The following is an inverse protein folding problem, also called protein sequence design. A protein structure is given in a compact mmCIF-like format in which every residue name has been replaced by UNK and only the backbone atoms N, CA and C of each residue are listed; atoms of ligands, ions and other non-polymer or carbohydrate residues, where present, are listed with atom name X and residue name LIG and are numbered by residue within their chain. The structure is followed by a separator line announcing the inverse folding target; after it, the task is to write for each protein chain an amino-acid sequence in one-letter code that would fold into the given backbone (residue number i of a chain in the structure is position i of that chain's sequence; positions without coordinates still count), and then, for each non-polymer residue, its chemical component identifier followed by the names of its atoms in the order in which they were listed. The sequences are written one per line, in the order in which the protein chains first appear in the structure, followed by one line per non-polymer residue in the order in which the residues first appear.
data_IF_833066984349
#
_entry.id   IF_833066984349
#
_cell.length_a   1.000
_cell.length_b   1.000
_cell.length_c   1.000
_cell.angle_alpha   90.00
_cell.angle_beta   90.00
_cell.angle_gamma   90.00
#
_symmetry.space_group_name_H-M   'P 1'
#
loop_
_entity.id
_entity.type
_entity.pdbx_description
1 polymer ?
#
# COMPACT_ATOMS: atom_id res chain seq x y z
N UNK A 1 9.40 1.99 -8.74
CA UNK A 1 7.91 1.80 -8.42
C UNK A 1 7.49 2.97 -7.36
N UNK A 2 7.75 2.99 -6.19
CA UNK A 2 7.53 3.77 -5.05
C UNK A 2 7.96 5.01 -5.11
N UNK A 3 8.90 5.51 -6.03
CA UNK A 3 9.38 7.19 -6.38
C UNK A 3 8.52 7.63 -7.43
N UNK A 4 8.38 6.52 -8.32
CA UNK A 4 7.15 7.20 -9.34
C UNK A 4 5.75 7.24 -8.63
N UNK A 5 5.36 6.30 -7.89
CA UNK A 5 3.99 7.02 -7.16
C UNK A 5 3.64 7.60 -6.16
N UNK A 6 5.08 8.51 -5.61
CA UNK A 6 5.13 9.66 -4.72
C UNK A 6 5.19 10.90 -5.56
N UNK A 7 5.95 10.64 -6.88
CA UNK A 7 5.83 11.87 -7.97
C UNK A 7 4.78 11.97 -8.29
N UNK A 8 4.03 11.00 -8.75
CA UNK A 8 2.61 11.29 -9.38
C UNK A 8 1.68 11.73 -8.87
N UNK A 9 1.33 11.18 -7.63
CA UNK A 9 0.60 11.00 -6.98
C UNK A 9 0.24 11.26 -5.27
N UNK A 10 1.26 12.43 -5.25
CA UNK A 10 1.57 12.75 -3.15
C UNK A 10 0.71 13.87 -3.14
N UNK A 11 0.46 14.35 -4.49
CA UNK A 11 -0.78 15.72 -4.36
C UNK A 11 -2.68 15.32 -3.86
N UNK A 12 -2.63 14.09 -4.28
CA UNK A 12 -4.03 13.40 -3.52
C UNK A 12 -3.68 13.26 -1.88
N UNK A 13 -2.30 12.62 -2.05
CA UNK A 13 -1.82 12.49 -0.36
C UNK A 13 -2.30 13.76 0.55
N UNK A 14 -1.83 14.68 0.00
CA UNK A 14 -1.15 15.73 0.39
C UNK A 14 -2.61 16.91 1.01
N UNK A 15 -3.78 16.50 -0.30
CA UNK A 15 -5.05 16.92 -0.23
C UNK A 15 -5.88 15.76 0.96
N UNK A 16 -5.76 14.55 0.60
CA UNK A 16 -6.34 13.72 1.52
C UNK A 16 -6.04 14.05 3.48
N UNK A 17 -4.72 14.60 3.56
CA UNK A 17 -4.04 14.98 4.66
C UNK A 17 -4.77 16.45 5.31
N UNK A 18 -4.71 17.46 4.03
CA UNK A 18 -5.36 18.09 4.51
C UNK A 18 -6.98 18.16 4.99
N UNK A 19 -7.30 17.53 4.24
CA UNK A 19 -8.72 17.15 4.75
C UNK A 19 -9.06 16.28 5.74
N UNK A 20 -8.42 15.43 6.20
CA UNK A 20 -8.10 14.76 7.68
C UNK A 20 -8.16 16.14 8.75
N UNK A 21 -7.58 16.63 8.30
CA UNK A 21 -7.10 17.80 9.50
C UNK A 21 -8.10 18.64 10.12
N UNK A 22 -8.38 19.13 8.48
CA UNK A 22 -9.40 20.63 8.55
C UNK A 22 -11.32 20.49 8.33
N UNK A 23 -11.47 18.86 7.33
CA UNK A 23 -12.73 18.87 7.54
C UNK A 23 -13.63 19.00 6.29
N UNK A 24 -12.25 19.97 5.14
CA UNK A 24 -12.82 19.79 4.19
C UNK A 24 -13.61 18.84 2.92
N UNK A 25 -14.52 19.15 2.33
CA UNK A 25 -14.26 18.62 0.90
C UNK A 25 -13.09 18.39 0.11
N UNK A 26 -12.96 17.78 -0.77
CA UNK A 26 -12.07 17.22 -2.35
C UNK A 26 -11.36 18.79 -2.66
N UNK A 27 -12.96 19.41 -3.49
CA UNK A 27 -12.31 20.32 -4.34
C UNK A 27 -12.31 21.98 -3.36
N UNK A 28 -12.83 22.14 -2.54
CA UNK A 28 -11.89 23.10 -1.35
C UNK A 28 -10.52 22.52 -1.17
N UNK A 29 -10.42 20.99 -0.44
CA UNK A 29 -9.01 21.41 -0.17
C UNK A 29 -8.27 21.31 -0.83
N UNK A 30 -8.15 20.95 -2.49
CA UNK A 30 -7.42 20.98 -3.42
C UNK A 30 -7.36 22.66 -3.92
N UNK A 31 -8.43 23.52 -4.09
CA UNK A 31 -8.48 25.03 -4.22
C UNK A 31 -8.12 25.57 -3.17
N UNK A 32 -7.87 25.57 -2.03
CA UNK A 32 -7.05 25.99 -0.81
C UNK A 32 -5.55 25.82 -1.14
N UNK A 33 -5.04 24.72 -1.47
CA UNK A 33 -3.85 24.02 -1.54
C UNK A 33 -3.64 24.85 -2.56
N UNK A 34 -4.00 24.68 -3.78
CA UNK A 34 -3.41 25.68 -5.12
C UNK A 34 -3.01 26.98 -5.00
N UNK A 35 -4.10 27.74 -3.82
CA UNK A 35 -4.23 28.96 -3.95
C UNK A 35 -2.99 29.38 -2.87
N UNK A 36 -2.60 28.54 -1.84
CA UNK A 36 -1.69 28.79 -1.12
C UNK A 36 0.05 28.61 -1.44
N UNK A 37 0.10 27.93 -2.98
CA UNK A 37 1.31 27.94 -3.23
C UNK A 37 1.14 27.16 -4.72
N UNK A 38 0.53 26.88 -5.32
CA UNK A 38 0.43 26.39 -7.04
C UNK A 38 0.62 24.53 -6.80
N UNK A 39 1.39 24.02 -7.76
CA UNK A 39 1.45 22.93 -7.86
C UNK A 39 2.78 22.74 -6.86
N UNK A 40 4.16 23.32 -6.76
CA UNK A 40 4.82 23.21 -5.61
C UNK A 40 3.95 23.01 -4.01
N UNK A 41 3.07 23.40 -3.60
CA UNK A 41 2.52 23.37 -2.32
C UNK A 41 1.71 22.02 -2.38
N UNK A 42 1.35 21.15 -3.62
CA UNK A 42 1.20 19.31 -3.53
C UNK A 42 2.17 18.60 -3.06
N UNK A 43 3.52 19.20 -3.36
CA UNK A 43 4.78 18.45 -2.97
C UNK A 43 5.34 18.89 -1.72
N UNK A 44 4.76 20.13 -0.94
CA UNK A 44 5.74 20.05 0.40
C UNK A 44 5.74 18.46 1.13
N UNK A 45 6.88 18.34 1.48
CA UNK A 45 7.24 16.95 1.81
C UNK A 45 7.31 15.95 1.42
N UNK A 46 8.19 16.20 -0.10
CA UNK A 46 8.24 15.17 -1.17
C UNK A 46 9.65 14.00 -0.39
N UNK A 47 10.84 14.93 0.20
CA UNK A 47 12.26 14.05 0.52
C UNK A 47 11.91 13.34 1.76
N UNK A 48 11.13 13.98 2.72
CA UNK A 48 10.51 12.45 4.23
C UNK A 48 9.82 11.78 3.33
N UNK A 49 8.81 11.54 2.76
CA UNK A 49 8.02 11.02 1.57
C UNK A 49 8.97 9.75 0.73
N UNK A 50 9.50 10.63 0.11
CA UNK A 50 10.81 10.05 -0.88
C UNK A 50 11.44 8.57 0.30
N UNK A 51 11.63 8.94 1.40
CA UNK A 51 12.50 8.37 2.78
C UNK A 51 11.55 7.11 3.04
N UNK A 52 10.47 7.58 3.48
CA UNK A 52 9.23 6.85 4.42
C UNK A 52 8.45 5.68 3.62
N UNK A 53 8.37 6.63 1.81
CA UNK A 53 7.72 5.23 1.75
C UNK A 53 8.03 4.41 1.16
N UNK A 54 9.29 3.90 0.48
CA UNK A 54 10.37 2.46 0.43
C UNK A 54 10.27 1.81 1.94
N UNK A 55 10.82 2.62 3.13
CA UNK A 55 10.66 2.31 3.99
C UNK A 55 9.58 1.27 4.84
N UNK A 56 8.48 1.62 4.64
CA UNK A 56 6.97 1.31 4.79
C UNK A 56 6.87 0.45 4.15
N UNK A 57 6.95 0.42 2.97
CA UNK A 57 6.64 -0.87 1.93
C UNK A 57 7.56 -2.09 2.57
N UNK A 58 9.10 -2.00 2.15
CA UNK A 58 9.39 -2.66 3.77
C UNK A 58 9.41 -3.55 4.82
N UNK A 59 8.77 -2.52 5.87
CA UNK A 59 8.36 -2.85 6.75
C UNK A 59 7.10 -4.27 6.83
N UNK A 60 6.30 -3.87 6.15
CA UNK A 60 4.82 -4.10 5.60
C UNK A 60 4.85 -5.34 5.14
N UNK A 61 6.49 -5.68 4.10
CA UNK A 61 6.41 -6.94 3.35
C UNK A 61 7.51 -7.75 4.18
N UNK A 62 8.26 -7.58 4.94
CA UNK A 62 9.32 -8.14 5.74
C UNK A 62 8.21 -8.44 6.89
N UNK A 63 7.19 -7.71 7.34
CA UNK A 63 6.07 -8.17 8.77
C UNK A 63 5.40 -9.32 8.23
N UNK A 64 5.05 -9.35 6.92
CA UNK A 64 3.91 -10.20 6.53
C UNK A 64 4.59 -11.61 6.14
N UNK A 65 5.77 -11.46 5.63
CA UNK A 65 6.20 -12.91 4.81
C UNK A 65 7.36 -13.35 6.21
N UNK A 66 7.95 -12.48 7.08
CA UNK A 66 8.51 -12.71 8.15
C UNK A 66 7.76 -13.56 9.12
N UNK A 67 6.67 -12.66 9.57
CA UNK A 67 5.84 -13.03 11.06
C UNK A 67 5.21 -14.55 10.51
N UNK A 68 4.80 -14.99 9.18
CA UNK A 68 4.54 -15.65 8.39
C UNK A 68 4.76 -17.19 8.31
N UNK A 69 6.42 -16.57 7.91
CA UNK A 69 7.33 -17.98 8.35
C UNK A 69 7.87 -18.59 9.20
N UNK A 70 7.96 -17.37 10.68
CA UNK A 70 8.43 -17.89 11.24
C UNK A 70 7.35 -18.60 12.27
N UNK A 71 5.72 -18.38 12.47
CA UNK A 71 4.61 -18.96 13.21
C UNK A 71 4.48 -20.02 12.24
N UNK A 72 5.30 -20.73 10.95
CA UNK A 72 5.33 -21.74 10.02
C UNK A 72 6.55 -22.66 11.02
N UNK A 73 7.33 -22.13 11.26
CA UNK A 73 8.87 -22.72 11.63
C UNK A 73 8.67 -23.46 12.92
N UNK A 74 7.49 -23.14 14.08
CA UNK A 74 7.23 -24.11 15.14
C UNK A 74 5.58 -24.92 15.22
N UNK A 75 5.64 -26.12 15.27
CA UNK A 75 4.83 -26.95 15.41
C UNK A 75 3.35 -26.35 16.30
N UNK A 76 3.42 -25.94 17.26
CA UNK A 76 2.33 -25.18 17.95
C UNK A 76 1.47 -24.00 16.86
N UNK A 77 2.34 -23.43 15.86
CA UNK A 77 1.75 -22.23 14.96
C UNK A 77 1.14 -22.39 13.87
N UNK A 78 2.26 -23.96 13.23
CA UNK A 78 2.18 -24.02 11.56
C UNK A 78 0.79 -24.00 11.00
N UNK A 79 0.02 -24.87 11.90
CA UNK A 79 -1.42 -25.40 11.94
C UNK A 79 -2.47 -23.46 11.98
N UNK A 80 -2.02 -22.73 12.16
CA UNK A 80 -2.66 -21.91 12.93
C UNK A 80 -3.38 -20.81 10.97
N UNK A 81 -4.80 -20.88 11.27
CA UNK A 81 -5.21 -20.56 9.79
C UNK A 81 -4.20 -18.81 9.53
N UNK A 82 -4.56 -18.51 8.06
CA UNK A 82 -3.23 -17.74 7.93
C UNK A 82 -3.97 -16.28 8.16
N UNK A 83 -5.57 -16.09 8.41
CA UNK A 83 -5.99 -14.95 8.71
C UNK A 83 -5.10 -14.45 10.52
N UNK A 84 -4.99 -15.38 11.27
CA UNK A 84 -4.48 -15.51 12.36
C UNK A 84 -3.36 -14.96 12.15
N UNK A 85 -2.28 -15.80 11.57
CA UNK A 85 -0.80 -15.59 11.71
C UNK A 85 -1.04 -14.16 11.07
N UNK A 86 -1.95 -13.36 10.46
CA UNK A 86 -2.04 -12.02 9.22
C UNK A 86 -2.01 -10.97 10.50
N UNK A 87 -2.69 -11.19 11.87
CA UNK A 87 -3.01 -10.73 12.75
C UNK A 87 -1.60 -9.93 13.65
N UNK A 88 -0.86 -11.60 14.02
CA UNK A 88 1.10 -11.28 14.14
C UNK A 88 1.46 -10.42 13.20
N UNK A 89 1.46 -10.61 11.97
CA UNK A 89 2.00 -9.67 10.91
C UNK A 89 1.60 -8.48 11.06
N UNK A 90 0.32 -8.02 11.24
CA UNK A 90 -0.05 -6.78 11.47
C UNK A 90 0.61 -6.18 12.56
N UNK A 91 0.76 -6.70 13.66
CA UNK A 91 1.22 -6.34 15.07
C UNK A 91 2.90 -5.95 14.37
N UNK A 92 3.21 -6.35 14.11
CA UNK A 92 4.64 -6.50 14.09
C UNK A 92 4.71 -5.07 12.58
N UNK A 93 3.87 -5.05 11.85
CA UNK A 93 3.95 -3.69 10.37
C UNK A 93 3.40 -2.50 11.54
N UNK A 94 2.34 -2.72 12.27
CA UNK A 94 2.05 -1.54 13.08
C UNK A 94 3.36 -1.13 13.90
N UNK A 95 4.34 -1.89 14.77
CA UNK A 95 5.07 -1.61 15.60
C UNK A 95 6.78 -1.11 14.90
N UNK A 96 6.31 -1.47 13.44
CA UNK A 96 7.48 -0.87 12.57
C UNK A 96 6.96 0.52 12.16
N UNK A 97 5.76 0.86 12.33
CA UNK A 97 5.19 1.86 12.05
C UNK A 97 5.41 3.12 13.05
N UNK A 98 5.71 2.65 14.31
CA UNK A 98 6.31 3.50 15.32
C UNK A 98 7.96 4.12 15.06
N UNK A 99 8.94 3.67 14.30
CA UNK A 99 9.86 4.10 14.28
C UNK A 99 9.94 4.72 12.99
N UNK A 100 9.04 4.39 12.27
CA UNK A 100 9.01 5.41 11.03
C UNK A 100 8.56 7.25 11.55
N UNK A 101 8.00 7.11 12.64
CA UNK A 101 7.12 8.30 13.07
C UNK A 101 7.77 9.44 12.40
N UNK A 102 9.28 9.87 13.68
CA UNK A 102 9.82 10.98 13.00
C UNK A 102 9.73 11.54 11.01
N UNK A 103 9.93 10.56 10.89
CA UNK A 103 9.89 11.07 9.08
C UNK A 103 8.54 11.31 8.63
N UNK A 104 7.61 10.21 9.60
CA UNK A 104 6.08 10.48 8.86
C UNK A 104 5.89 12.07 9.72
N UNK A 105 6.21 12.15 11.00
CA UNK A 105 5.58 13.65 11.43
C UNK A 105 6.10 14.60 10.35
N UNK A 106 7.05 14.94 9.70
CA UNK A 106 7.87 15.79 8.89
C UNK A 106 7.14 15.70 7.93
N UNK A 107 6.66 14.77 7.55
CA UNK A 107 5.74 14.55 5.76
C UNK A 107 4.60 15.26 5.96
N UNK A 108 4.20 14.61 7.09
CA UNK A 108 2.51 15.18 7.41
C UNK A 108 1.95 16.27 7.61
N UNK A 109 3.17 17.08 8.25
CA UNK A 109 3.07 18.48 9.07
C UNK A 109 3.57 19.48 7.56
N UNK A 110 4.61 19.22 6.77
CA UNK A 110 4.38 19.89 5.75
C UNK A 110 3.68 19.26 4.62
N UNK A 111 2.63 18.48 4.42
CA UNK A 111 1.49 18.31 3.53
C UNK A 111 0.38 19.15 3.99
N UNK A 112 0.11 18.81 5.36
CA UNK A 112 -1.05 20.13 5.94
C UNK A 112 -0.81 21.48 6.08
N UNK A 113 0.21 21.80 6.36
CA UNK A 113 0.17 22.97 7.06
C UNK A 113 1.40 24.05 5.79
N UNK A 114 2.11 23.58 4.88
CA UNK A 114 2.64 23.98 3.67
C UNK A 114 3.86 24.57 4.22
N UNK A 115 3.71 26.17 3.70
CA UNK A 115 4.57 26.82 3.96
C UNK A 115 4.80 26.95 5.41
N UNK A 116 5.73 27.20 6.52
CA UNK A 116 6.04 27.35 8.20
C UNK A 116 5.77 26.17 8.56
N UNK A 117 5.44 24.88 8.18
CA UNK A 117 5.25 23.46 9.02
C UNK A 117 6.83 23.13 9.37
N UNK A 118 7.55 23.18 9.05
CA UNK A 118 9.03 22.85 9.70
C UNK A 118 8.97 23.49 10.99
N UNK A 119 8.73 25.02 10.62
CA UNK A 119 9.48 25.82 11.73
C UNK A 119 8.36 26.20 13.20
N UNK A 120 6.72 25.77 12.80
CA UNK A 120 5.66 25.26 13.55
C UNK A 120 6.18 24.01 14.29
N UNK A 121 6.91 22.53 13.53
CA UNK A 121 6.94 21.77 14.00
C UNK A 121 8.69 21.79 14.92
N UNK A 122 9.16 22.99 14.47
CA UNK A 122 10.65 22.68 15.55
C UNK A 122 9.89 23.71 17.13
N UNK A 123 9.42 24.53 16.85
CA UNK A 123 8.99 25.32 17.69
C UNK A 123 8.18 24.67 19.06
N UNK A 124 7.60 23.22 18.42
CA UNK A 124 6.63 22.59 19.07
C UNK A 124 8.00 21.53 19.91
N UNK A 125 8.28 20.84 18.78
CA UNK A 125 9.77 20.18 19.60
C UNK A 125 10.47 20.63 20.59
N UNK A 126 10.92 22.31 20.49
CA UNK A 126 11.57 22.91 21.54
C UNK A 126 10.75 23.03 22.57
N UNK A 127 9.45 23.10 23.00
CA UNK A 127 8.50 22.92 23.90
C UNK A 127 8.17 21.75 25.08
N UNK A 128 8.04 21.00 23.59
CA UNK A 128 7.52 19.66 24.23
C UNK A 128 8.58 18.52 23.90
N UNK A 129 9.54 19.09 23.79
CA UNK A 129 11.15 17.79 23.79
C UNK A 129 10.58 17.26 22.26
N UNK A 130 11.32 16.08 22.14
CA UNK A 130 12.24 15.78 20.97
C UNK A 130 10.88 14.41 20.92
N UNK A 131 10.27 14.07 21.78
CA UNK A 131 8.88 13.16 21.64
C UNK A 131 7.76 13.23 20.96
N UNK A 132 7.90 14.78 20.62
CA UNK A 132 7.06 15.19 19.98
C UNK A 132 7.01 14.72 18.61
N UNK A 133 7.68 13.93 17.73
CA UNK A 133 8.05 13.77 16.96
C UNK A 133 7.13 12.38 16.57
N UNK A 134 6.76 12.06 17.98
CA UNK A 134 6.29 10.56 18.40
C UNK A 134 4.59 10.95 18.18
N UNK A 135 4.23 11.75 18.69
CA UNK A 135 2.87 12.28 18.65
C UNK A 135 1.58 11.59 17.38
N UNK A 136 0.95 11.07 18.36
CA UNK A 136 0.16 10.16 16.84
C UNK A 136 0.66 8.83 16.59
N UNK A 137 1.82 8.39 17.13
CA UNK A 137 2.25 6.88 17.13
C UNK A 137 1.32 6.07 16.80
N UNK A 138 0.92 5.91 18.44
CA UNK A 138 0.06 4.77 18.53
C UNK A 138 -1.57 5.02 17.81
N UNK A 139 -2.01 5.55 17.11
CA UNK A 139 -2.58 6.02 16.68
C UNK A 139 -2.14 5.55 14.81
N UNK A 140 -1.31 5.49 14.97
CA UNK A 140 -0.40 5.42 13.45
C UNK A 140 -0.63 3.39 13.01
N UNK A 141 0.11 3.72 14.63
CA UNK A 141 0.19 1.51 14.75
C UNK A 141 -0.92 1.07 14.35
N UNK A 142 -1.91 1.65 15.32
CA UNK A 142 -3.32 1.29 15.62
C UNK A 142 -3.92 1.01 13.64
N UNK A 143 -3.86 2.24 13.10
CA UNK A 143 -4.56 2.71 11.83
C UNK A 143 -3.95 1.46 10.68
N UNK A 144 -2.52 1.50 10.54
CA UNK A 144 -1.33 0.19 9.96
C UNK A 144 -2.02 -1.30 10.48
N UNK A 145 -2.44 -1.47 11.44
CA UNK A 145 -2.97 -3.24 12.14
C UNK A 145 -4.42 -3.28 11.25
N UNK A 146 -5.02 -2.29 12.16
CA UNK A 146 -6.69 -1.86 11.52
C UNK A 146 -6.46 -2.36 9.87
N UNK A 147 -5.63 -1.25 8.97
CA UNK A 147 -5.66 -1.13 7.77
C UNK A 147 -5.02 -2.68 7.04
N UNK A 148 -4.26 -3.21 7.85
CA UNK A 148 -3.56 -4.40 7.12
C UNK A 148 -4.38 -5.63 7.35
N UNK A 149 -4.99 -5.83 8.25
CA UNK A 149 -5.34 -7.31 8.37
C UNK A 149 -6.79 -7.26 7.58
N UNK A 150 -7.37 -6.14 7.47
CA UNK A 150 -8.73 -5.87 6.71
C UNK A 150 -8.35 -6.44 5.38
N UNK A 151 -7.25 -5.48 4.65
CA UNK A 151 -6.59 -5.41 3.55
C UNK A 151 -6.87 -6.52 2.97
N UNK A 152 -5.87 -7.97 3.77
CA UNK A 152 -5.27 -9.04 3.74
C UNK A 152 -5.81 -10.30 3.88
N UNK A 153 -7.28 -9.82 4.56
CA UNK A 153 -8.40 -10.77 4.61
C UNK A 153 -9.10 -10.76 3.70
N UNK A 154 -9.58 -9.37 3.38
CA UNK A 154 -10.53 -9.44 2.01
C UNK A 154 -9.53 -10.16 0.70
N UNK A 155 -8.56 -10.01 0.78
CA UNK A 155 -7.56 -10.21 -0.64
C UNK A 155 -7.69 -11.36 -0.91
N UNK A 156 -7.45 -12.35 0.20
CA UNK A 156 -7.30 -13.85 0.76
C UNK A 156 -8.76 -14.39 0.11
N UNK A 157 -9.78 -13.60 0.71
CA UNK A 157 -10.70 -14.07 0.69
C UNK A 157 -11.50 -14.18 -0.69
N UNK A 158 -11.37 -13.28 -1.53
CA UNK A 158 -11.55 -12.56 -2.95
C UNK A 158 -10.72 -14.12 -3.49
N UNK A 159 -9.66 -13.90 -3.38
CA UNK A 159 -8.68 -15.05 -4.34
C UNK A 159 -9.12 -16.60 -4.17
N UNK A 160 -9.59 -16.81 -2.96
CA UNK A 160 -10.44 -18.35 -2.86
C UNK A 160 -11.19 -18.86 -3.45
N UNK A 161 -12.46 -17.38 -3.40
CA UNK A 161 -13.81 -17.59 -3.86
C UNK A 161 -13.83 -17.69 -5.54
N UNK A 162 -13.05 -16.74 -5.96
CA UNK A 162 -13.10 -15.68 -7.13
C UNK A 162 -12.50 -17.09 -8.18
N UNK A 163 -12.82 -17.09 -9.57
CA UNK A 163 -12.01 -18.33 -10.54
C UNK A 163 -10.88 -17.47 -10.72
N UNK A 164 -10.11 -18.84 -11.06
CA UNK A 164 -8.32 -17.97 -11.29
C UNK A 164 -8.41 -17.89 -13.00
N UNK A 165 -7.97 -17.04 -13.23
CA UNK A 165 -7.69 -16.44 -14.82
C UNK A 165 -6.71 -17.63 -15.57
N UNK A 166 -7.07 -17.97 -16.90
CA UNK A 166 -6.15 -18.40 -17.53
C UNK A 166 -4.79 -18.31 -17.19
N UNK A 167 -3.84 -19.38 -17.76
CA UNK A 167 -2.22 -19.29 -17.42
C UNK A 167 -1.68 -18.13 -18.21
N UNK A 168 -2.61 -17.96 -19.74
CA UNK A 168 -1.81 -17.59 -20.92
C UNK A 168 -2.60 -15.78 -21.23
N UNK A 169 -4.19 -16.05 -20.20
CA UNK A 169 -4.25 -14.85 -20.24
C UNK A 169 -3.94 -13.46 -19.37
N UNK A 170 -3.14 -12.68 -20.00
CA UNK A 170 -2.44 -11.91 -18.99
C UNK A 170 -3.44 -10.58 -18.49
N UNK A 171 -4.32 -10.10 -19.79
CA UNK A 171 -5.72 -8.87 -19.31
C UNK A 171 -6.44 -9.64 -18.12
N UNK A 172 -6.32 -10.94 -18.32
CA UNK A 172 -8.06 -11.26 -17.40
C UNK A 172 -7.23 -11.42 -16.05
N UNK A 173 -5.69 -11.85 -15.89
CA UNK A 173 -4.70 -11.70 -14.68
C UNK A 173 -4.90 -10.36 -13.64
N UNK A 174 -4.84 -9.27 -14.73
CA UNK A 174 -4.66 -7.89 -14.35
C UNK A 174 -5.35 -7.46 -13.85
N UNK A 175 -7.00 -7.92 -14.63
CA UNK A 175 -8.26 -7.27 -14.49
C UNK A 175 -8.59 -7.69 -12.80
N UNK A 176 -8.34 -9.33 -12.63
CA UNK A 176 -9.35 -9.91 -11.69
C UNK A 176 -8.04 -9.55 -9.87
N UNK A 177 -6.72 -9.35 -11.00
CA UNK A 177 -5.64 -9.07 -9.58
C UNK A 177 -6.04 -7.64 -9.17
N UNK A 178 -6.05 -6.36 -9.99
CA UNK A 178 -6.94 -4.77 -10.26
C UNK A 178 -7.85 -5.43 -9.32
N UNK A 179 -9.15 -5.80 -9.13
CA UNK A 179 -10.59 -6.21 -8.23
C UNK A 179 -10.18 -6.80 -7.21
N UNK A 180 -9.27 -7.65 -7.03
CA UNK A 180 -8.65 -8.07 -6.06
C UNK A 180 -8.46 -7.24 -4.68
N UNK A 181 -7.41 -6.07 -5.55
CA UNK A 181 -6.48 -4.95 -4.26
C UNK A 181 -7.73 -3.93 -4.57
N UNK A 182 -8.34 -3.48 -5.45
CA UNK A 182 -9.66 -2.66 -5.24
C UNK A 182 -10.43 -2.38 -3.96
N UNK A 183 -10.95 -4.21 -4.04
CA UNK A 183 -11.83 -4.26 -2.64
C UNK A 183 -11.16 -4.49 -1.20
N UNK A 184 -10.42 -4.80 -1.45
CA UNK A 184 -8.98 -4.88 -0.35
C UNK A 184 -8.64 -3.70 0.51
N UNK A 185 -8.34 -2.34 -0.68
CA UNK A 185 -8.13 -1.41 -0.62
C UNK A 185 -9.33 -0.33 0.25
N UNK A 186 -10.71 -0.98 -0.13
CA UNK A 186 -11.84 -0.10 0.00
C UNK A 186 -12.43 0.01 1.26
N UNK A 187 -11.90 -1.67 1.72
CA UNK A 187 -12.59 -2.23 3.27
C UNK A 187 -11.71 -1.75 4.06
N UNK A 188 -10.30 -1.91 3.77
CA UNK A 188 -9.40 -1.04 4.91
C UNK A 188 -9.32 0.10 4.92
N UNK A 189 -9.56 0.82 3.91
CA UNK A 189 -10.06 2.11 4.19
C UNK A 189 -11.00 2.86 5.18
N UNK A 190 -12.23 1.81 4.73
CA UNK A 190 -12.93 2.35 5.74
C UNK A 190 -13.05 1.89 7.10
N UNK A 191 -12.40 0.90 7.27
CA UNK A 191 -11.97 0.45 8.58
C UNK A 191 -10.87 1.26 9.24
N UNK A 192 -10.16 1.64 8.66
CA UNK A 192 -9.09 2.56 9.26
C UNK A 192 -8.99 4.45 9.16
N UNK A 193 -9.81 4.58 8.55
CA UNK A 193 -10.27 6.00 8.00
C UNK A 193 -10.34 7.13 9.51
N UNK A 194 -11.16 6.55 10.10
CA UNK A 194 -11.67 7.33 11.30
C UNK A 194 -9.87 7.23 12.54
N UNK A 195 -9.12 6.50 12.47
CA UNK A 195 -7.59 6.23 13.41
C UNK A 195 -6.98 7.56 12.60
N UNK A 196 -6.87 7.38 11.50
CA UNK A 196 -6.08 8.33 10.42
C UNK A 196 -6.24 9.50 10.24
N UNK A 197 -7.64 9.94 10.63
CA UNK A 197 -8.17 11.63 11.05
C UNK A 197 -7.74 11.62 12.03
N UNK A 198 -7.63 10.77 13.10
CA UNK A 198 -7.05 11.48 14.94
C UNK A 198 -5.59 11.17 14.26
N UNK A 199 -4.87 10.46 14.32
CA UNK A 199 -3.73 10.35 14.03
C UNK A 199 -3.00 12.09 13.13
N UNK A 200 -3.49 11.82 11.86
CA UNK A 200 -3.13 13.37 10.73
C UNK A 200 -3.17 14.84 11.93
N UNK A 201 -4.67 14.88 12.79
CA UNK A 201 -4.81 16.03 13.68
C UNK A 201 -4.20 16.13 15.06
N UNK A 202 -3.64 14.96 15.37
CA UNK A 202 -2.62 14.67 16.50
C UNK A 202 -1.24 15.43 16.22
N UNK A 203 -1.12 14.55 14.91
CA UNK A 203 0.59 15.10 14.45
C UNK A 203 0.33 16.69 14.03
N UNK A 204 -0.54 17.23 13.50
CA UNK A 204 -0.45 18.99 12.76
C UNK A 204 -0.59 19.65 13.62
N UNK A 205 -1.72 19.58 14.67
CA UNK A 205 -2.15 20.40 15.73
C UNK A 205 -0.82 20.82 16.38
N UNK A 206 -0.98 22.40 16.61
CA UNK A 206 0.18 22.98 17.24
C UNK A 206 0.17 22.68 19.21
N UNK A 207 -1.05 22.48 19.41
CA UNK A 207 -1.32 22.52 20.63
C UNK A 207 -1.04 20.74 21.16
N UNK A 208 -0.51 20.74 22.70
CA UNK A 208 -0.65 19.87 23.17
C UNK A 208 -1.91 18.93 23.59
N UNK A 209 -2.39 18.27 22.74
CA UNK A 209 -4.00 17.52 22.75
C UNK A 209 -4.34 16.16 22.85
N UNK A 210 -4.39 15.31 23.72
CA UNK A 210 -4.94 14.09 23.85
C UNK A 210 -5.20 13.22 22.95
N UNK A 211 -5.60 12.15 22.69
CA UNK A 211 -6.38 11.34 21.66
C UNK A 211 -8.01 11.17 21.39
N UNK A 212 -8.38 11.32 23.12
CA UNK A 212 -9.67 11.19 23.46
C UNK A 212 -9.99 13.21 22.94
N UNK A 213 -9.44 14.46 23.37
CA UNK A 213 -8.96 15.45 23.38
C UNK A 213 -9.42 15.87 21.47
N UNK A 214 -8.61 15.24 20.81
CA UNK A 214 -8.49 15.07 19.53
C UNK A 214 -10.04 14.80 18.66
N UNK A 215 -10.37 13.15 19.56
CA UNK A 215 -11.56 13.05 18.70
C UNK A 215 -12.77 13.90 19.29
N UNK A 216 -12.84 14.50 19.78
CA UNK A 216 -14.01 15.38 21.13
C UNK A 216 -14.05 16.70 19.70
N UNK A 217 -12.46 17.18 19.49
CA UNK A 217 -12.89 18.52 18.48
C UNK A 217 -13.34 18.22 17.59
N UNK A 218 -12.82 17.16 16.86
CA UNK A 218 -13.20 16.68 15.38
C UNK A 218 -15.38 16.45 15.19
N UNK A 219 -15.72 15.34 16.61
CA UNK A 219 -16.88 15.54 16.61
C UNK A 219 -17.67 16.67 16.72
N UNK A 220 -17.02 17.74 17.58
CA UNK A 220 -17.45 19.06 17.84
C UNK A 220 -18.00 19.92 16.65
N UNK A 221 -16.87 19.93 16.12
CA UNK A 221 -16.52 20.48 15.01
C UNK A 221 -17.59 19.66 13.52
N UNK A 222 -17.27 18.18 13.23
CA UNK A 222 -17.98 17.86 12.15
C UNK A 222 -19.18 16.80 12.50
N UNK A 223 -18.92 16.30 13.47
CA UNK A 223 -20.02 15.30 14.22
C UNK A 223 -19.20 13.51 13.65
N UNK A 224 -20.00 12.89 14.38
CA UNK A 224 -19.17 11.76 13.86
C UNK A 224 -19.15 11.01 12.36
N UNK A 225 -20.06 11.93 11.67
CA UNK A 225 -19.69 11.42 10.08
C UNK A 225 -18.32 12.17 10.03
N UNK A 226 -18.21 13.18 10.52
CA UNK A 226 -16.25 13.85 9.89
C UNK A 226 -15.54 13.01 10.62
N UNK A 227 -15.41 12.38 11.57
CA UNK A 227 -14.49 11.48 12.30
C UNK A 227 -14.48 10.08 11.55
N UNK A 228 -15.48 9.40 10.92
CA UNK A 228 -15.36 8.03 9.86
C UNK A 228 -15.12 9.16 8.47
N UNK A 229 -15.59 9.91 8.21
CA UNK A 229 -15.70 10.12 6.52
C UNK A 229 -14.77 11.30 5.94
N UNK A 230 -13.79 12.05 6.69
CA UNK A 230 -13.19 12.76 6.02
C UNK A 230 -12.37 12.43 5.48
N UNK A 231 -12.02 13.34 4.41
CA UNK A 231 -10.95 12.47 3.23
C UNK A 231 -11.47 10.80 2.80
N UNK A 232 -12.21 9.88 2.77
CA UNK A 232 -12.47 8.37 2.61
C UNK A 232 -12.69 8.64 1.10
N UNK A 233 -14.24 9.50 0.61
CA UNK A 233 -13.89 9.50 -0.69
C UNK A 233 -12.50 9.64 -1.99
N UNK A 234 -11.88 10.96 -1.44
CA UNK A 234 -11.01 11.40 -2.38
C UNK A 234 -9.85 10.10 -2.21
N UNK A 235 -9.47 9.39 -1.08
CA UNK A 235 -8.52 8.47 -0.56
C UNK A 235 -9.10 6.67 -1.75
N UNK A 236 -10.53 6.70 -1.73
CA UNK A 236 -10.89 5.75 -2.85
C UNK A 236 -10.63 5.94 -4.25
N UNK A 237 -10.91 7.34 -4.41
CA UNK A 237 -10.48 8.00 -5.64
C UNK A 237 -9.01 7.60 -6.22
N UNK A 238 -8.38 8.22 -5.15
CA UNK A 238 -7.15 8.51 -5.05
C UNK A 238 -6.46 6.28 -5.26
N UNK A 239 -6.63 5.64 -4.85
CA UNK A 239 -6.12 4.38 -5.06
C UNK A 239 -7.03 3.74 -6.68
N UNK A 240 -7.71 4.03 -6.92
CA UNK A 240 -8.26 4.07 -8.13
C UNK A 240 -7.66 4.72 -9.57
N UNK A 241 -7.27 5.91 -9.69
CA UNK A 241 -6.35 6.42 -10.08
C UNK A 241 -4.92 6.22 -9.67
N UNK A 242 -4.22 5.43 -8.92
CA UNK A 242 -2.86 4.90 -8.40
C UNK A 242 -2.97 3.90 -9.10
N UNK A 243 -3.76 2.76 -9.38
CA UNK A 243 -4.12 1.25 -9.87
C UNK A 243 -3.85 1.87 -11.47
N UNK A 244 -4.84 2.84 -12.11
CA UNK A 244 -4.66 3.12 -13.56
C UNK A 244 -3.30 3.28 -13.91
N UNK A 245 -2.73 4.55 -13.20
CA UNK A 245 -1.33 5.38 -13.63
C UNK A 245 -0.29 4.21 -13.46
N UNK A 246 -0.32 3.18 -12.20
CA UNK A 246 0.98 2.18 -11.91
C UNK A 246 0.57 1.31 -13.66
N UNK A 247 -0.25 1.04 -14.18
CA UNK A 247 -0.78 -0.14 -15.14
C UNK A 247 0.03 0.87 -16.33
N UNK A 248 -0.05 2.13 -16.06
CA UNK A 248 0.34 3.02 -17.49
C UNK A 248 1.60 2.78 -17.76
N UNK A 249 2.10 3.27 -16.38
CA UNK A 249 4.11 3.52 -16.16
C UNK A 249 4.67 2.52 -16.69
N UNK A 250 3.96 1.32 -16.01
CA UNK A 250 4.76 -0.06 -15.76
C UNK A 250 4.28 -0.98 -17.40
N UNK A 251 3.56 -0.30 -18.05
CA UNK A 251 3.47 -0.81 -19.76
C UNK A 251 4.04 0.03 -20.78
N UNK A 252 4.71 1.12 -20.66
CA UNK A 252 5.56 2.12 -21.05
C UNK A 252 6.82 1.64 -20.63
N UNK A 253 6.98 1.03 -19.60
CA UNK A 253 8.41 0.87 -18.76
C UNK A 253 8.71 -0.89 -19.37
N UNK A 254 7.80 -1.29 -19.57
CA UNK A 254 8.33 -2.70 -20.11
C UNK A 254 8.35 -2.59 -21.65
N UNK A 255 7.69 -2.12 -22.65
CA UNK A 255 7.63 -1.30 -24.30
C UNK A 255 9.18 -0.63 -24.35
N UNK A 256 9.31 0.06 -23.53
CA UNK A 256 10.79 0.81 -23.93
C UNK A 256 11.86 -0.45 -23.13
N UNK A 257 11.68 -0.74 -22.30
CA UNK A 257 12.71 -2.06 -22.07
C UNK A 257 12.89 -3.03 -22.79
N UNK A 258 11.85 -3.82 -24.03
CA UNK A 258 12.06 -4.30 -24.91
C UNK A 258 12.32 -4.26 -26.37
N UNK A 259 11.95 -2.48 -26.55
CA UNK A 259 12.30 -1.87 -27.52
C UNK A 259 14.33 -2.04 -27.36
N UNK A 260 14.85 -1.61 -26.41
CA UNK A 260 16.12 -1.33 -26.13
C UNK A 260 17.28 -2.43 -25.56
N UNK A 261 16.67 -3.83 -25.04
CA UNK A 261 17.06 -5.20 -24.94
C UNK A 261 16.84 -6.44 -25.96
N UNK A 262 15.90 -6.01 -26.90
CA UNK A 262 15.66 -7.11 -27.99
C UNK A 262 16.41 -6.84 -29.19
N UNK A 263 16.89 -5.90 -28.94
CA UNK A 263 17.89 -5.37 -30.74
C UNK A 263 18.82 -6.23 -30.61
N UNK A 264 18.99 -7.32 -29.78
CA UNK A 264 20.40 -8.24 -29.49
C UNK A 264 20.54 -9.66 -30.08
N UNK A 265 19.15 -10.15 -30.70
CA UNK A 265 18.88 -11.38 -31.46
C UNK A 265 18.99 -11.46 -32.64
N UNK A 266 20.14 -12.09 -32.79
CA UNK A 266 20.54 -12.32 -34.66
C UNK A 266 19.05 -12.64 -35.24
N UNK A 267 18.98 -11.91 -36.46
CA UNK A 267 18.42 -12.09 -37.05
C UNK A 267 18.31 -13.68 -37.99
N UNK A 268 17.30 -14.09 -38.12
CA UNK A 268 17.46 -15.94 -38.75
C UNK A 268 17.77 -15.71 -39.99
N UNK A 269 18.91 -16.43 -40.07
CA UNK A 269 19.27 -16.80 -41.53
C UNK A 269 17.96 -17.39 -42.04
N UNK A 270 17.73 -17.13 -43.43
CA UNK A 270 16.99 -17.96 -44.66
C UNK A 270 17.60 -19.07 -44.53
N UNK A 271 17.30 -20.19 -44.09
CA UNK A 271 17.95 -21.87 -44.45
C UNK A 271 16.24 -22.15 -45.58
N UNK A 272 15.93 -22.25 -46.31
CA UNK A 272 15.27 -23.29 -47.19
C UNK A 272 15.93 -24.99 -46.77
N UNK A 273 14.90 -25.62 -46.23
CA UNK A 273 14.86 -26.78 -46.36
C UNK A 273 14.17 -28.27 -45.17
N UNK A 274 12.66 -28.22 -45.89
CA UNK A 274 12.31 -29.68 -45.56
C UNK A 274 12.61 -30.09 -44.08
N UNK A 275 11.06 -29.72 -43.45
CA UNK A 275 10.29 -30.85 -42.21
C UNK A 275 11.22 -32.83 -42.43
N UNK A 276 11.02 -32.67 -40.90
CA UNK A 276 10.52 -33.55 -40.06
C UNK A 276 10.45 -33.58 -38.08
N UNK A 277 9.74 -33.54 -37.74
CA UNK A 277 9.86 -33.97 -36.27
C UNK A 277 10.42 -33.25 -34.62
N UNK A 278 9.74 -33.25 -33.98
CA UNK A 278 10.01 -33.06 -32.82
C UNK A 278 10.56 -31.64 -32.54
N UNK A 279 9.29 -30.43 -31.52
CA UNK A 279 10.04 -29.25 -31.27
C UNK A 279 10.06 -29.48 -29.52
N UNK A 280 11.05 -29.44 -29.24
CA UNK A 280 11.41 -29.13 -28.14
C UNK A 280 12.18 -27.02 -28.51
N UNK A 281 11.62 -26.40 -27.45
CA UNK A 281 11.97 -24.89 -27.90
C UNK A 281 11.28 -24.39 -26.83
N UNK A 282 12.64 -23.94 -26.21
CA UNK A 282 12.79 -22.77 -25.20
C UNK A 282 11.27 -22.11 -24.45
N UNK A 283 11.75 -22.88 -22.94
CA UNK A 283 10.87 -21.99 -22.08
C UNK A 283 12.44 -21.46 -21.45
N UNK A 284 12.31 -20.33 -21.69
CA UNK A 284 13.00 -19.28 -20.92
C UNK A 284 12.57 -17.45 -20.67
N UNK A 285 11.70 -16.98 -21.29
CA UNK A 285 11.38 -15.79 -21.06
C UNK A 285 10.38 -15.26 -20.60
N UNK A 286 9.61 -16.29 -20.37
CA UNK A 286 7.64 -16.13 -19.65
C UNK A 286 7.84 -16.34 -17.63
N UNK A 287 8.90 -17.44 -17.94
CA UNK A 287 9.05 -17.40 -15.99
C UNK A 287 9.94 -16.09 -15.16
N UNK A 288 10.26 -15.31 -15.52
CA UNK A 288 11.09 -14.50 -15.11
C UNK A 288 10.17 -13.07 -15.33
N UNK A 289 9.21 -13.13 -15.95
CA UNK A 289 7.80 -11.99 -15.68
C UNK A 289 6.80 -12.40 -14.67
N UNK A 290 6.86 -13.88 -14.35
CA UNK A 290 5.31 -14.47 -13.75
C UNK A 290 6.48 -13.97 -11.86
N UNK A 291 7.74 -14.21 -12.21
CA UNK A 291 8.64 -13.76 -10.84
C UNK A 291 8.47 -12.25 -9.85
N UNK A 292 8.31 -11.75 -11.31
CA UNK A 292 8.41 -9.83 -10.98
C UNK A 292 7.29 -9.19 -10.74
N UNK A 293 5.79 -9.86 -11.30
CA UNK A 293 5.04 -9.52 -10.75
C UNK A 293 4.31 -10.12 -9.17
N UNK A 294 4.50 -11.19 -8.67
CA UNK A 294 4.71 -11.45 -7.68
C UNK A 294 5.20 -10.75 -6.30
N UNK A 295 6.50 -9.79 -6.70
CA UNK A 295 6.31 -8.69 -6.11
C UNK A 295 5.70 -7.67 -5.90
N UNK A 296 4.31 -7.30 -6.01
CA UNK A 296 3.43 -6.46 -5.66
C UNK A 296 2.19 -7.36 -5.55
N UNK A 297 1.91 -8.88 -5.16
CA UNK A 297 0.88 -9.50 -4.83
C UNK A 297 1.53 -10.00 -3.75
N UNK A 298 1.02 -10.87 -2.62
CA UNK A 298 1.24 -11.34 -1.53
C UNK A 298 1.09 -13.35 -2.62
N UNK A 299 2.62 -13.72 -2.32
CA UNK A 299 2.80 -14.75 -3.13
C UNK A 299 2.16 -16.01 -2.89
N UNK A 300 1.78 -16.10 -4.31
CA UNK A 300 0.57 -17.69 -4.40
C UNK A 300 1.84 -18.52 -3.85
N UNK A 301 1.08 -19.31 -2.67
CA UNK A 301 1.55 -20.75 -2.65
C UNK A 301 0.94 -22.00 -3.68
N UNK A 302 2.21 -22.80 -4.56
CA UNK A 302 1.48 -23.65 -5.20
C UNK A 302 0.86 -24.73 -4.39
N UNK A 303 -0.28 -25.12 -5.75
CA UNK A 303 -1.52 -26.17 -4.64
C UNK A 303 -0.37 -27.50 -4.07
N UNK A 304 -0.76 -27.41 -2.78
CA UNK A 304 -0.50 -29.07 -1.91
C UNK A 304 -1.55 -29.73 -2.95
N UNK A 305 -0.95 -30.99 -3.66
CA UNK A 305 -1.63 -31.75 -4.52
C UNK A 305 -2.32 -32.58 -3.20
N UNK A 306 -3.42 -33.27 -3.63
CA UNK A 306 -4.31 -33.81 -2.86
C UNK A 306 -3.91 -34.98 -2.26
N UNK A 307 -3.37 -35.10 -1.23
CA UNK A 307 -3.35 -36.40 -0.76
C UNK A 307 -4.29 -37.31 -1.10
N UNK A 308 -3.93 -38.61 -1.71
CA UNK A 308 -4.72 -39.93 -2.21
C UNK A 308 -4.91 -41.07 -0.74
N UNK A 309 -5.82 -40.53 -0.15
CA UNK A 309 -6.33 -41.46 0.68
C UNK A 309 -6.86 -42.89 0.25
N UNK A 310 -5.91 -43.75 0.57
CA UNK A 310 -5.62 -45.36 -0.22
C UNK A 310 -7.25 -45.70 0.30
N UNK A 311 -7.64 -46.05 -0.84
CA UNK A 311 -8.85 -46.94 0.47
C UNK A 311 -8.43 -48.49 0.44
N UNK A 312 -8.36 -48.83 1.99
CA UNK A 312 -8.08 -50.69 1.34
C UNK A 312 -8.97 -51.84 0.90
N UNK A 313 -8.36 -52.46 0.36
CA UNK A 313 -8.91 -53.78 -0.33
C UNK A 313 -9.78 -54.69 0.68
N UNK A 314 -10.72 -55.08 0.63
CA UNK A 314 -11.29 -56.42 1.31
C UNK A 314 -10.70 -57.54 1.31
N UNK A 315 -9.97 -58.35 1.99
CA UNK A 315 -10.08 -59.71 1.73
C UNK A 315 -11.20 -60.37 2.86
#
# INVERSE_FOLDING_TARGET
MFVSQVITLMWMRTTINYQYRYGTDTMTAFRTLYSQGGIPRFYRGVLPALVQGPLSRFGDTAANAGALSLMDSYEATQGLPVGVKTLAASGVAGAFRVFLMPVDTCKTIMQVEGKGALKALAAKVRTGGPWVLYHGAMASAAATFVGHYPWFATYNYLNGVLPKAPSDDLPRKLLRSAILGFCASFVSDCASNSIRVIKTTKQTTTEATTYPQVARMIIAKDGVLGLMGRGLKTKILANGVQGICFSIVWRLGQDWWDSHHVAAAPKPQLTKGAEQGGTAGAAGSGRDAEVRLAAATPVEEPATAPVTTGSPSPK
#
